data_IF_576588532704
#
_entry.id   IF_576588532704
#
_cell.length_a   1.000
_cell.length_b   1.000
_cell.length_c   1.000
_cell.angle_alpha   90.00
_cell.angle_beta   90.00
_cell.angle_gamma   90.00
#
_symmetry.space_group_name_H-M   'P 1'
#
loop_
_entity.id
_entity.type
_entity.pdbx_description
1 polymer ?
#
# COMPACT_ATOMS: atom_id res chain seq x y z
N UNK A 1 43.17 -12.08 53.04
CA UNK A 1 42.25 -11.87 51.52
C UNK A 1 42.53 -12.36 50.25
N UNK A 2 41.72 -13.32 49.60
CA UNK A 2 41.91 -14.11 49.10
C UNK A 2 41.84 -13.93 47.61
N UNK A 3 42.21 -13.86 46.66
CA UNK A 3 42.36 -13.38 45.33
C UNK A 3 41.99 -14.34 44.33
N UNK A 4 41.13 -15.26 44.93
CA UNK A 4 40.63 -16.44 43.71
C UNK A 4 39.48 -15.56 43.11
N UNK A 5 38.43 -15.27 43.53
CA UNK A 5 37.77 -14.42 43.19
C UNK A 5 37.87 -13.42 41.91
N UNK A 6 38.84 -12.28 41.96
CA UNK A 6 39.00 -11.40 41.22
C UNK A 6 39.71 -12.41 40.17
N UNK A 7 40.79 -13.71 40.19
CA UNK A 7 41.13 -14.20 39.33
C UNK A 7 40.35 -14.87 38.14
N UNK A 8 39.32 -15.60 38.76
CA UNK A 8 38.49 -15.53 38.10
C UNK A 8 37.35 -14.84 37.30
N UNK A 9 37.14 -13.91 37.80
CA UNK A 9 36.32 -12.65 37.15
C UNK A 9 36.71 -12.42 35.95
N UNK A 10 38.33 -12.08 36.28
CA UNK A 10 38.85 -11.48 34.98
C UNK A 10 39.63 -12.76 34.03
N UNK A 11 39.28 -13.72 34.17
CA UNK A 11 39.65 -14.92 33.37
C UNK A 11 38.26 -15.06 32.65
N UNK A 12 37.03 -15.40 33.41
CA UNK A 12 35.53 -15.43 32.68
C UNK A 12 35.55 -13.80 32.03
N UNK A 13 35.99 -12.59 32.39
CA UNK A 13 35.62 -11.77 31.62
C UNK A 13 36.58 -12.01 30.08
N UNK A 14 37.91 -12.50 30.37
CA UNK A 14 38.58 -12.54 29.50
C UNK A 14 37.98 -13.49 28.30
N UNK A 15 37.73 -14.51 28.74
CA UNK A 15 36.90 -15.35 27.87
C UNK A 15 35.81 -15.19 27.55
N UNK A 16 35.11 -14.67 27.88
CA UNK A 16 33.85 -13.57 26.77
C UNK A 16 34.31 -13.04 26.07
N UNK A 17 35.06 -12.03 26.57
CA UNK A 17 35.92 -10.83 24.68
C UNK A 17 36.22 -12.10 23.98
N UNK A 18 37.27 -13.14 24.47
CA UNK A 18 37.99 -13.52 23.58
C UNK A 18 36.96 -14.70 22.52
N UNK A 19 35.73 -15.04 23.34
CA UNK A 19 34.28 -15.62 22.52
C UNK A 19 33.92 -14.49 21.57
N UNK A 20 33.63 -13.26 22.12
CA UNK A 20 33.42 -12.19 21.00
C UNK A 20 34.15 -12.47 19.86
N UNK A 21 35.16 -11.55 19.98
CA UNK A 21 36.11 -11.95 19.11
C UNK A 21 36.25 -12.35 18.50
N UNK A 22 36.07 -13.69 18.69
CA UNK A 22 35.97 -15.21 18.04
C UNK A 22 34.85 -15.11 16.80
N UNK A 23 33.77 -15.24 17.36
CA UNK A 23 32.74 -15.40 17.01
C UNK A 23 32.14 -14.62 16.01
N UNK A 24 32.34 -13.45 16.17
CA UNK A 24 31.73 -11.79 15.60
C UNK A 24 32.33 -12.08 14.03
N UNK A 25 33.92 -12.15 13.76
CA UNK A 25 34.51 -11.68 12.26
C UNK A 25 34.31 -13.57 11.76
N UNK A 26 33.73 -15.12 12.56
CA UNK A 26 33.38 -15.85 12.00
C UNK A 26 32.29 -15.61 11.52
N UNK A 27 30.83 -15.36 12.08
CA UNK A 27 29.55 -15.11 11.38
C UNK A 27 29.64 -14.26 10.40
N UNK A 28 30.44 -12.68 10.43
CA UNK A 28 30.69 -12.01 9.45
C UNK A 28 30.97 -12.38 8.12
N UNK A 29 32.54 -13.02 7.81
CA UNK A 29 33.12 -13.87 7.13
C UNK A 29 32.17 -15.12 5.94
N UNK A 30 31.48 -15.91 7.09
CA UNK A 30 30.14 -16.28 6.68
C UNK A 30 29.85 -15.83 5.35
N UNK A 31 28.90 -15.06 5.33
CA UNK A 31 28.07 -13.74 4.99
C UNK A 31 28.85 -13.49 3.95
N UNK A 32 30.12 -12.90 3.94
CA UNK A 32 30.98 -12.66 2.74
C UNK A 32 30.93 -13.35 1.93
N UNK A 33 31.22 -14.94 2.20
CA UNK A 33 31.53 -15.75 1.36
C UNK A 33 30.63 -16.18 0.40
N UNK A 34 29.11 -16.02 0.75
CA UNK A 34 28.00 -16.35 -0.04
C UNK A 34 27.71 -15.22 -1.06
N UNK A 35 28.56 -13.80 -0.57
CA UNK A 35 28.22 -12.66 -1.96
C UNK A 35 29.25 -12.92 -2.81
N UNK A 36 30.76 -13.51 -2.04
CA UNK A 36 32.07 -13.77 -3.20
C UNK A 36 31.40 -14.79 -3.91
N UNK A 37 30.67 -15.91 -3.80
CA UNK A 37 31.08 -17.05 -4.67
C UNK A 37 29.76 -17.19 -5.60
N UNK A 38 28.73 -16.04 -5.26
CA UNK A 38 27.62 -15.45 -6.05
C UNK A 38 28.36 -14.43 -7.70
N UNK A 39 29.76 -14.48 -7.26
CA UNK A 39 30.35 -12.85 -8.43
C UNK A 39 31.26 -14.19 -8.83
N UNK A 40 32.23 -14.77 -8.20
CA UNK A 40 32.56 -15.56 -9.24
C UNK A 40 32.47 -16.72 -9.90
N UNK A 41 31.00 -17.62 -9.86
CA UNK A 41 30.35 -17.99 -10.85
C UNK A 41 29.79 -17.52 -11.95
N UNK A 42 29.83 -15.76 -11.66
CA UNK A 42 29.03 -14.94 -12.95
C UNK A 42 30.44 -14.88 -13.57
N UNK A 43 31.79 -14.45 -13.33
CA UNK A 43 32.64 -14.16 -14.03
C UNK A 43 33.30 -15.37 -15.06
N UNK A 44 32.70 -16.75 -14.16
CA UNK A 44 33.45 -18.04 -14.97
C UNK A 44 32.26 -18.34 -16.09
N UNK A 45 30.95 -17.78 -16.00
CA UNK A 45 30.02 -17.81 -16.40
C UNK A 45 30.05 -17.08 -17.70
N UNK A 46 30.60 -15.49 -17.43
CA UNK A 46 30.76 -14.41 -18.60
C UNK A 46 32.05 -14.97 -19.02
N UNK A 47 33.22 -15.00 -18.59
CA UNK A 47 34.22 -15.82 -19.40
C UNK A 47 34.02 -16.82 -20.28
N UNK A 48 33.15 -17.90 -19.95
CA UNK A 48 32.12 -19.10 -21.02
C UNK A 48 31.83 -18.92 -21.96
N UNK A 49 30.96 -17.64 -21.64
CA UNK A 49 30.03 -17.39 -23.02
C UNK A 49 30.84 -16.42 -23.97
N UNK A 50 31.80 -15.28 -23.40
CA UNK A 50 33.26 -14.64 -24.32
C UNK A 50 34.17 -15.32 -25.18
N UNK A 51 34.39 -16.60 -24.36
CA UNK A 51 35.15 -17.91 -25.26
C UNK A 51 34.34 -18.97 -26.61
N UNK A 52 33.01 -18.81 -25.76
CA UNK A 52 31.86 -19.34 -26.76
C UNK A 52 31.44 -18.27 -28.14
N UNK A 53 31.92 -17.19 -27.90
CA UNK A 53 32.04 -15.49 -28.77
C UNK A 53 32.89 -16.05 -29.89
N UNK A 54 34.06 -16.70 -29.72
CA UNK A 54 35.35 -16.30 -30.45
C UNK A 54 35.18 -16.88 -31.66
N UNK A 55 34.70 -18.11 -31.89
CA UNK A 55 34.39 -18.64 -32.87
C UNK A 55 33.26 -18.84 -33.48
N UNK A 56 32.80 -18.20 -34.69
CA UNK A 56 31.65 -18.13 -35.05
C UNK A 56 32.22 -17.65 -37.08
N UNK A 57 32.02 -19.00 -38.09
CA UNK A 57 32.35 -18.59 -39.44
C UNK A 57 31.71 -17.96 -40.65
N UNK A 58 31.77 -17.21 -41.04
CA UNK A 58 30.98 -15.82 -42.57
C UNK A 58 30.01 -16.76 -43.12
N UNK A 59 29.75 -17.94 -42.92
CA UNK A 59 28.70 -18.55 -43.52
C UNK A 59 27.41 -18.31 -42.97
N UNK A 60 27.68 -18.72 -41.88
CA UNK A 60 26.19 -18.53 -40.89
C UNK A 60 25.54 -16.98 -40.89
N UNK A 61 26.20 -16.20 -41.26
CA UNK A 61 25.51 -14.79 -41.12
C UNK A 61 23.72 -14.11 -41.66
N UNK A 62 24.20 -15.05 -42.71
CA UNK A 62 22.45 -15.12 -43.69
C UNK A 62 21.45 -15.86 -42.99
N UNK A 63 21.50 -17.18 -42.25
CA UNK A 63 20.89 -17.62 -41.36
C UNK A 63 20.83 -16.93 -39.91
N UNK A 64 21.76 -16.56 -40.11
CA UNK A 64 22.01 -15.70 -38.57
C UNK A 64 21.08 -13.74 -38.23
N UNK A 65 21.26 -13.99 -39.58
CA UNK A 65 19.93 -12.44 -39.99
C UNK A 65 18.45 -12.87 -39.53
N UNK A 66 18.02 -14.32 -40.43
CA UNK A 66 16.56 -14.29 -39.90
C UNK A 66 16.29 -15.24 -38.53
N UNK A 67 17.57 -15.86 -37.88
CA UNK A 67 17.97 -16.49 -36.44
C UNK A 67 17.51 -14.35 -35.36
N UNK A 68 18.12 -13.92 -35.93
CA UNK A 68 18.28 -12.55 -35.20
C UNK A 68 17.29 -11.61 -35.13
N UNK A 69 16.16 -11.90 -36.20
CA UNK A 69 15.15 -11.00 -36.36
C UNK A 69 14.43 -11.62 -35.46
N UNK A 70 14.15 -13.37 -35.62
CA UNK A 70 13.47 -13.48 -34.35
C UNK A 70 13.78 -13.70 -33.23
N UNK A 71 15.10 -13.39 -32.33
CA UNK A 71 15.44 -12.90 -31.32
C UNK A 71 15.51 -12.01 -30.95
N UNK A 72 15.53 -10.92 -32.02
CA UNK A 72 14.97 -9.84 -31.66
C UNK A 72 13.73 -8.78 -31.42
N UNK A 73 12.99 -9.84 -32.36
CA UNK A 73 11.25 -10.14 -31.88
C UNK A 73 11.06 -10.48 -30.74
N UNK A 74 11.36 -11.81 -30.54
CA UNK A 74 11.58 -12.38 -29.18
C UNK A 74 12.13 -11.53 -27.74
N UNK A 75 13.07 -10.51 -27.64
CA UNK A 75 13.52 -9.57 -26.96
C UNK A 75 12.57 -8.30 -26.90
N UNK A 76 12.12 -8.11 -27.92
CA UNK A 76 11.12 -7.08 -27.88
C UNK A 76 10.00 -7.26 -27.53
N UNK A 77 9.31 -8.41 -27.42
CA UNK A 77 8.25 -9.19 -26.72
C UNK A 77 8.86 -8.98 -25.10
N UNK A 78 9.97 -9.36 -25.51
CA UNK A 78 10.25 -9.44 -23.48
C UNK A 78 10.12 -8.42 -22.99
N UNK A 79 10.49 -7.01 -23.81
CA UNK A 79 10.50 -6.20 -23.22
C UNK A 79 8.87 -5.48 -22.66
N UNK A 80 8.52 -5.16 -23.89
CA UNK A 80 6.54 -5.26 -23.88
C UNK A 80 6.13 -5.93 -22.82
N UNK A 81 6.19 -7.41 -22.48
CA UNK A 81 6.12 -7.96 -21.20
C UNK A 81 6.59 -7.62 -19.77
N UNK A 82 7.45 -6.88 -19.96
CA UNK A 82 8.17 -6.50 -18.58
C UNK A 82 7.90 -4.67 -18.15
N UNK A 83 7.36 -4.19 -19.39
CA UNK A 83 6.90 -3.21 -19.49
C UNK A 83 5.15 -2.71 -19.30
N UNK A 84 4.56 -3.95 -19.33
CA UNK A 84 3.14 -4.72 -19.22
C UNK A 84 3.12 -4.78 -17.62
N UNK A 85 4.04 -5.55 -16.90
CA UNK A 85 4.25 -6.26 -15.92
C UNK A 85 4.65 -4.85 -14.95
N UNK A 86 5.51 -3.73 -14.99
CA UNK A 86 5.82 -2.37 -14.23
C UNK A 86 4.53 -1.84 -14.52
N UNK A 87 3.73 -1.55 -15.51
CA UNK A 87 2.55 -0.60 -15.36
C UNK A 87 1.28 -1.50 -14.95
N UNK A 88 1.11 -2.83 -14.40
CA UNK A 88 0.43 -3.63 -13.92
C UNK A 88 0.84 -3.39 -12.26
N UNK A 89 2.24 -3.48 -11.97
CA UNK A 89 2.42 -3.36 -10.71
C UNK A 89 2.08 -1.46 -10.20
N UNK A 90 2.42 -0.64 -11.57
CA UNK A 90 2.06 0.82 -10.66
C UNK A 90 0.83 0.90 -10.55
N UNK A 91 -0.11 0.63 -11.85
CA UNK A 91 -1.27 0.35 -11.39
C UNK A 91 -2.10 -0.42 -10.13
N UNK A 92 -1.65 -1.22 -9.48
CA UNK A 92 -1.67 -2.12 -8.26
C UNK A 92 -0.90 -1.40 -6.85
N UNK A 93 -0.12 -0.78 -7.33
CA UNK A 93 0.63 0.36 -6.27
C UNK A 93 0.11 1.53 -6.42
N UNK A 94 -1.07 2.24 -7.25
CA UNK A 94 -2.15 3.05 -7.44
C UNK A 94 -3.48 3.06 -6.62
N UNK A 95 -4.25 1.92 -7.61
CA UNK A 95 -5.03 0.96 -6.21
C UNK A 95 -4.60 0.97 -4.61
N UNK A 96 -3.93 0.34 -4.23
CA UNK A 96 -3.30 0.28 -2.79
C UNK A 96 -2.55 1.56 -2.40
N UNK A 97 -2.50 2.69 -2.98
CA UNK A 97 -2.38 4.32 -2.48
C UNK A 97 -3.85 4.83 -2.24
N UNK A 98 -4.42 4.65 -3.30
CA UNK A 98 -6.26 5.19 -3.67
C UNK A 98 -7.14 4.12 -2.40
N UNK A 99 -7.05 3.05 -1.57
CA UNK A 99 -7.25 2.30 -0.98
C UNK A 99 -7.06 3.18 0.57
N UNK A 100 -5.67 3.38 0.76
CA UNK A 100 -4.74 3.69 1.95
C UNK A 100 -5.38 5.11 1.58
N UNK A 101 -5.59 6.14 0.91
CA UNK A 101 -6.26 7.42 1.05
C UNK A 101 -7.30 7.48 1.49
N UNK A 102 -8.44 6.64 0.70
CA UNK A 102 -9.67 6.44 1.24
C UNK A 102 -9.88 5.99 3.04
N UNK A 103 -9.08 4.88 3.27
CA UNK A 103 -8.97 4.33 4.63
C UNK A 103 -8.51 5.86 5.66
N UNK A 104 -7.39 6.58 5.15
CA UNK A 104 -7.16 7.20 5.76
C UNK A 104 -8.40 8.40 6.15
N UNK A 105 -8.97 8.84 4.54
CA UNK A 105 -10.32 10.11 4.51
C UNK A 105 -11.16 9.12 5.54
N UNK A 106 -11.63 7.83 6.10
CA UNK A 106 -12.56 7.33 6.10
C UNK A 106 -12.03 7.23 7.99
N UNK A 107 -10.83 7.34 8.38
CA UNK A 107 -10.38 7.73 9.56
C UNK A 107 -10.65 8.56 10.15
N UNK A 108 -10.35 10.06 9.44
CA UNK A 108 -10.56 11.21 9.51
C UNK A 108 -11.40 11.43 9.95
N UNK A 109 -12.53 11.03 9.00
CA UNK A 109 -14.28 11.32 9.19
C UNK A 109 -14.75 10.34 10.35
N UNK A 110 -13.78 9.50 10.55
CA UNK A 110 -14.54 8.80 11.86
C UNK A 110 -14.10 10.06 13.11
N UNK A 111 -12.65 10.11 13.17
CA UNK A 111 -12.22 10.87 14.11
C UNK A 111 -13.10 12.35 14.04
N UNK A 112 -13.21 12.70 13.39
CA UNK A 112 -13.97 13.59 13.20
C UNK A 112 -15.47 14.03 13.90
N UNK A 113 -16.52 12.47 13.19
CA UNK A 113 -17.41 12.52 14.05
C UNK A 113 -17.24 11.81 15.09
N UNK A 114 -16.18 11.24 15.59
CA UNK A 114 -15.84 11.23 17.02
C UNK A 114 -15.10 12.45 18.19
N UNK A 115 -14.69 12.95 17.68
CA UNK A 115 -14.67 14.59 18.25
C UNK A 115 -15.82 15.02 18.38
N UNK A 116 -16.82 15.22 17.20
CA UNK A 116 -17.88 15.18 17.31
C UNK A 116 -18.68 14.27 18.36
N UNK A 117 -18.64 13.03 18.56
CA UNK A 117 -19.54 11.91 19.13
C UNK A 117 -19.03 10.82 20.13
N UNK A 118 -17.53 11.48 20.56
CA UNK A 118 -16.57 10.58 21.75
C UNK A 118 -16.89 8.94 21.68
N UNK A 119 -16.56 8.48 20.00
CA UNK A 119 -15.88 6.73 20.34
C UNK A 119 -14.94 6.14 19.53
N UNK A 120 -14.18 5.48 19.62
CA UNK A 120 -13.17 4.75 18.44
C UNK A 120 -13.33 3.68 17.88
N UNK A 121 -12.75 3.55 16.34
CA UNK A 121 -13.14 2.52 15.93
C UNK A 121 -11.30 1.40 15.52
N UNK A 122 -11.26 0.30 15.03
CA UNK A 122 -10.44 -0.20 15.19
C UNK A 122 -9.59 -0.51 13.71
N UNK A 123 -8.01 -1.05 13.63
CA UNK A 123 -7.60 -1.43 12.76
C UNK A 123 -7.04 -2.43 12.13
N UNK A 124 -6.15 -3.05 11.34
CA UNK A 124 -6.48 -4.40 10.51
C UNK A 124 -4.72 -4.89 10.88
N UNK A 125 -4.57 -5.60 10.62
CA UNK A 125 -3.45 -7.18 10.58
C UNK A 125 -2.06 -6.76 11.26
N UNK A 126 -1.57 -6.87 12.15
CA UNK A 126 -0.67 -7.60 13.31
C UNK A 126 1.09 -8.02 12.55
N UNK A 127 0.92 -9.12 12.09
CA UNK A 127 2.04 -9.88 12.45
C UNK A 127 3.52 -9.73 11.57
N UNK A 128 3.47 -9.20 10.71
CA UNK A 128 4.97 -9.19 10.00
C UNK A 128 5.99 -8.14 10.91
N UNK A 129 5.06 -6.51 11.25
CA UNK A 129 5.96 -5.76 11.95
C UNK A 129 5.81 -6.07 13.17
N UNK A 130 5.84 -7.14 14.27
CA UNK A 130 6.04 -7.75 15.38
C UNK A 130 7.76 -8.80 14.75
N UNK A 131 7.55 -9.14 14.07
CA UNK A 131 9.00 -10.21 13.58
C UNK A 131 10.19 -9.26 13.45
N UNK A 132 10.22 -7.70 12.76
CA UNK A 132 11.51 -7.24 12.44
C UNK A 132 11.60 -6.33 13.60
N UNK A 133 10.61 -5.98 14.86
CA UNK A 133 10.94 -5.24 15.81
C UNK A 133 11.95 -6.12 16.51
N UNK A 134 11.40 -7.41 16.48
CA UNK A 134 11.49 -8.76 17.57
C UNK A 134 13.60 -8.77 17.40
N UNK A 135 13.58 -8.73 15.92
CA UNK A 135 15.23 -8.58 15.94
C UNK A 135 16.19 -7.56 16.12
N UNK A 136 15.56 -6.26 16.11
CA UNK A 136 15.86 -5.22 16.32
C UNK A 136 16.06 -5.12 18.05
N UNK A 137 15.49 -5.53 18.38
CA UNK A 137 15.47 -5.20 20.57
C UNK A 137 16.14 -6.47 20.90
N UNK A 138 16.70 -7.52 19.93
CA UNK A 138 17.99 -8.45 20.11
C UNK A 138 19.14 -7.84 20.00
N UNK A 139 19.40 -7.08 18.93
CA UNK A 139 20.86 -6.58 18.82
C UNK A 139 20.96 -5.49 19.61
N UNK A 140 19.97 -4.71 20.30
CA UNK A 140 20.04 -3.09 21.15
C UNK A 140 20.25 -3.91 22.55
N UNK A 141 19.92 -5.03 22.74
CA UNK A 141 20.04 -5.85 23.97
C UNK A 141 21.66 -6.19 23.98
N UNK A 142 22.02 -6.59 22.88
CA UNK A 142 23.61 -7.48 22.89
C UNK A 142 24.49 -6.07 22.95
N UNK A 143 24.16 -5.17 22.72
CA UNK A 143 25.07 -3.39 22.63
C UNK A 143 24.74 -3.27 23.75
N UNK A 144 23.72 -3.54 24.65
CA UNK A 144 23.82 -3.00 26.00
C UNK A 144 24.54 -3.97 27.06
N UNK A 145 24.12 -5.21 26.89
CA UNK A 145 25.29 -6.10 27.45
C UNK A 145 26.96 -5.70 27.29
N UNK A 146 27.09 -5.66 25.97
CA UNK A 146 28.40 -5.76 26.05
C UNK A 146 29.04 -3.75 26.30
N UNK A 147 28.25 -2.90 26.67
CA UNK A 147 28.79 -1.98 27.07
C UNK A 147 29.11 -1.77 28.46
N UNK A 148 27.45 -2.51 29.36
CA UNK A 148 27.81 -3.14 30.79
C UNK A 148 28.97 -3.96 31.48
N UNK A 149 29.07 -4.47 30.61
CA UNK A 149 30.53 -6.00 30.14
C UNK A 149 31.75 -4.92 30.78
N UNK A 150 31.81 -3.99 29.65
CA UNK A 150 32.67 -2.82 29.32
C UNK A 150 33.41 -2.09 30.99
N UNK A 151 31.87 -1.65 31.07
CA UNK A 151 32.04 -0.95 32.18
C UNK A 151 32.31 -1.27 33.55
N UNK A 152 31.98 -2.26 33.83
CA UNK A 152 32.51 -2.82 34.56
C UNK A 152 33.46 -3.60 34.72
N UNK A 153 34.23 -3.87 33.80
CA UNK A 153 35.51 -4.41 33.80
C UNK A 153 36.07 -3.16 34.18
N UNK A 154 35.81 -2.21 33.62
CA UNK A 154 36.57 -0.73 33.89
C UNK A 154 36.40 -0.43 35.20
N UNK A 155 35.57 -0.89 35.90
CA UNK A 155 35.10 0.11 37.18
C UNK A 155 36.03 -1.41 38.38
N UNK A 156 36.30 -2.56 37.92
CA UNK A 156 36.66 -3.11 38.64
C UNK A 156 38.55 -2.77 38.50
N UNK A 157 39.30 -2.86 37.65
CA UNK A 157 40.68 -2.71 36.94
C UNK A 157 40.62 -1.23 38.05
N UNK A 158 39.46 0.31 37.69
CA UNK A 158 40.06 1.27 38.52
C UNK A 158 40.16 1.09 40.45
N UNK A 159 39.30 0.03 40.71
CA UNK A 159 39.16 -0.37 42.04
C UNK A 159 40.72 -1.12 42.35
N UNK A 160 41.33 -2.00 41.21
CA UNK A 160 42.26 -2.94 41.77
C UNK A 160 44.19 -2.41 41.62
N UNK A 161 43.71 -1.19 40.25
CA UNK A 161 44.78 -0.41 40.51
C UNK A 161 44.88 1.11 39.94
N UNK A 162 44.41 1.35 40.67
CA UNK A 162 43.91 3.12 40.80
C UNK A 162 43.45 3.83 39.42
N UNK A 163 43.08 5.18 39.56
CA UNK A 163 42.58 6.13 38.27
C UNK A 163 43.52 6.94 37.92
N UNK A 164 43.58 5.94 36.65
CA UNK A 164 44.75 7.15 35.81
C UNK A 164 43.41 7.78 34.76
N UNK A 165 44.03 9.20 34.51
CA UNK A 165 43.66 10.22 33.54
C UNK A 165 42.63 9.56 32.49
N UNK A 166 43.17 8.27 31.76
CA UNK A 166 42.60 7.89 30.78
C UNK A 166 41.34 6.81 31.00
N UNK A 167 40.71 6.87 32.52
CA UNK A 167 39.57 5.82 32.79
C UNK A 167 38.28 6.80 33.09
N UNK A 168 38.62 7.99 32.62
CA UNK A 168 37.28 9.04 33.04
C UNK A 168 36.54 8.97 31.43
N UNK A 169 37.57 8.89 30.18
CA UNK A 169 36.87 8.78 28.83
C UNK A 169 36.41 7.64 28.56
N UNK A 170 37.18 6.40 29.73
CA UNK A 170 36.19 5.07 29.19
C UNK A 170 35.32 4.77 30.00
N UNK A 171 34.72 5.23 31.29
CA UNK A 171 33.81 5.73 32.36
C UNK A 171 32.61 6.75 30.77
N UNK A 172 33.24 7.63 30.44
CA UNK A 172 32.47 8.82 29.34
C UNK A 172 31.73 7.96 28.43
N UNK A 173 32.61 7.51 27.50
CA UNK A 173 32.32 6.34 26.62
C UNK A 173 30.94 5.61 26.68
N UNK A 174 31.40 4.79 28.22
CA UNK A 174 30.48 3.36 28.50
C UNK A 174 29.22 4.16 28.50
N UNK A 175 28.65 4.91 29.54
CA UNK A 175 27.85 5.74 29.93
C UNK A 175 27.21 6.58 28.50
N UNK A 176 27.91 7.47 27.65
CA UNK A 176 27.12 8.12 26.61
C UNK A 176 26.64 6.24 25.54
N UNK A 177 27.60 5.48 25.43
CA UNK A 177 26.82 3.92 24.73
C UNK A 177 25.65 3.65 25.70
N UNK A 178 25.65 3.03 27.09
CA UNK A 178 24.85 2.88 27.85
C UNK A 178 23.18 3.90 27.57
N UNK A 179 23.36 5.37 27.45
CA UNK A 179 22.21 6.15 26.98
C UNK A 179 21.90 6.05 25.67
N UNK A 180 22.58 5.90 24.84
CA UNK A 180 22.54 6.05 23.10
C UNK A 180 21.69 4.48 23.46
N UNK A 181 22.01 3.42 24.04
CA UNK A 181 21.24 1.76 23.91
C UNK A 181 20.06 1.94 24.07
N UNK A 182 19.70 2.62 25.77
CA UNK A 182 18.27 2.98 26.14
C UNK A 182 17.44 3.53 25.43
N UNK A 183 17.95 4.71 24.72
CA UNK A 183 17.41 5.55 23.99
C UNK A 183 16.57 4.87 22.61
N UNK A 184 17.42 3.94 22.01
CA UNK A 184 17.32 3.48 20.56
C UNK A 184 16.01 1.91 21.70
N UNK A 185 16.30 1.44 22.20
CA UNK A 185 15.30 0.82 23.02
C UNK A 185 14.03 0.94 23.44
N UNK A 186 13.99 2.30 24.00
CA UNK A 186 12.77 3.13 24.41
C UNK A 186 12.01 3.65 23.14
N UNK A 187 12.77 4.15 21.95
CA UNK A 187 11.92 4.03 21.10
C UNK A 187 11.68 3.08 20.32
N UNK A 188 12.39 2.22 20.19
CA UNK A 188 11.79 0.46 19.69
C UNK A 188 10.65 0.38 20.63
N UNK A 189 10.58 0.55 21.99
CA UNK A 189 9.26 0.42 22.92
C UNK A 189 8.33 0.97 22.57
N UNK A 190 8.45 2.16 22.52
CA UNK A 190 7.44 3.42 22.26
C UNK A 190 6.88 3.16 20.86
N UNK A 191 7.51 2.69 19.42
CA UNK A 191 6.96 1.94 18.67
C UNK A 191 5.94 0.76 19.01
N UNK A 192 6.63 -0.16 19.51
CA UNK A 192 5.94 -1.20 19.51
C UNK A 192 5.07 -1.10 20.31
N UNK A 193 4.87 -0.14 21.79
CA UNK A 193 3.78 0.30 22.51
C UNK A 193 2.55 0.51 21.99
N UNK A 194 3.19 1.29 20.81
CA UNK A 194 1.78 2.33 20.10
C UNK A 194 1.39 1.52 18.95
N UNK A 195 2.46 0.06 18.44
CA UNK A 195 1.42 -1.00 17.72
C UNK A 195 0.75 -1.40 18.78
N UNK A 196 0.97 -1.67 20.02
CA UNK A 196 0.57 -2.73 20.81
C UNK A 196 -0.60 -2.36 22.37
N UNK A 197 -0.77 -1.17 22.48
CA UNK A 197 -1.92 -0.08 22.94
C UNK A 197 -2.95 -0.47 21.79
N UNK A 198 -3.20 -0.75 20.59
CA UNK A 198 -4.09 -1.11 19.64
C UNK A 198 -4.26 -2.65 20.02
N UNK A 199 -4.16 -3.12 21.32
CA UNK A 199 -4.76 -4.53 21.57
C UNK A 199 -6.10 -4.64 21.94
N UNK A 200 -6.98 -5.26 21.24
CA UNK A 200 -8.40 -5.08 21.38
C UNK A 200 -9.07 -5.79 22.61
N UNK A 201 -10.06 -4.79 23.67
CA UNK A 201 -10.08 -5.19 24.93
C UNK A 201 -11.15 -6.11 24.53
N UNK A 202 -10.84 -6.72 25.32
CA UNK A 202 -11.95 -8.04 25.37
C UNK A 202 -13.59 -7.73 25.57
N UNK A 203 -14.37 -8.78 24.25
CA UNK A 203 -15.39 -7.83 23.59
C UNK A 203 -16.60 -7.48 25.19
N UNK A 204 -16.98 -6.60 25.55
CA UNK A 204 -17.98 -6.63 26.69
C UNK A 204 -18.92 -6.38 25.64
N UNK A 205 -20.10 -7.40 26.17
CA UNK A 205 -21.46 -7.52 25.47
C UNK A 205 -21.61 -6.02 25.36
N UNK A 206 -21.99 -5.64 24.07
CA UNK A 206 -22.48 -4.03 24.08
C UNK A 206 -24.10 -4.31 23.62
N UNK A 207 -25.35 -4.16 24.33
CA UNK A 207 -26.68 -4.24 24.25
C UNK A 207 -26.65 -2.79 23.34
N UNK A 208 -27.00 -3.22 21.97
CA UNK A 208 -27.20 -1.79 21.29
C UNK A 208 -28.52 -1.68 21.40
N UNK A 209 -28.07 -0.09 21.55
CA UNK A 209 -30.00 0.90 21.73
C UNK A 209 -29.61 1.02 20.06
N UNK A 210 -31.25 0.40 19.91
CA UNK A 210 -31.62 0.66 18.86
C UNK A 210 -31.58 2.01 18.32
N UNK A 211 -31.70 2.28 16.87
CA UNK A 211 -32.30 3.79 16.73
C UNK A 211 -33.60 3.42 16.28
N UNK A 212 -34.08 4.46 17.36
CA UNK A 212 -35.65 4.89 16.95
C UNK A 212 -36.16 5.54 15.99
N UNK A 213 -35.71 4.82 14.65
CA UNK A 213 -36.34 5.51 13.57
C UNK A 213 -37.84 4.93 13.28
N UNK A 214 -38.55 6.72 13.67
CA UNK A 214 -39.81 6.46 12.97
C UNK A 214 -40.69 5.58 11.96
N UNK A 215 -41.26 4.50 12.81
CA UNK A 215 -41.80 3.77 12.77
C UNK A 215 -42.93 4.25 11.23
N UNK A 216 -42.58 3.81 9.77
CA UNK A 216 -43.70 4.31 9.10
C UNK A 216 -45.38 4.23 9.45
N UNK A 217 -46.29 4.56 9.34
CA UNK A 217 -47.87 4.36 9.86
C UNK A 217 -48.13 3.08 9.18
N UNK A 218 -48.02 1.99 9.93
CA UNK A 218 -48.36 0.52 9.86
C UNK A 218 -49.29 0.25 8.79
N UNK A 219 -49.10 -0.01 7.92
CA UNK A 219 -49.70 -0.15 6.58
C UNK A 219 -50.74 -1.20 6.65
N UNK A 220 -51.74 -0.83 6.39
CA UNK A 220 -52.91 -2.00 6.31
C UNK A 220 -52.55 -3.52 6.36
N UNK A 221 -53.20 -4.22 7.49
CA UNK A 221 -52.92 -5.61 7.40
C UNK A 221 -53.09 -6.27 5.63
N UNK A 222 -51.59 -6.39 4.84
CA UNK A 222 -51.85 -7.22 4.17
C UNK A 222 -52.20 -8.75 3.97
N UNK A 223 -53.21 -9.02 4.15
CA UNK A 223 -53.99 -10.60 4.19
C UNK A 223 -53.20 -11.61 2.96
N UNK A 224 -52.23 -11.93 3.70
CA UNK A 224 -51.56 -13.25 2.36
C UNK A 224 -52.29 -13.54 2.16
N UNK A 225 -52.70 -13.18 0.70
CA UNK A 225 -53.06 -14.20 -0.28
C UNK A 225 -51.99 -15.73 -0.92
N UNK A 226 -52.07 -16.45 -0.19
CA UNK A 226 -51.23 -17.55 -0.74
C UNK A 226 -51.58 -18.07 -2.41
N UNK A 227 -50.21 -17.78 -3.28
CA UNK A 227 -49.98 -17.69 -4.63
C UNK A 227 -50.85 -19.47 -4.86
N UNK A 228 -51.34 -19.76 -5.48
CA UNK A 228 -51.27 -21.12 -5.64
C UNK A 228 -50.20 -22.20 -6.20
N UNK A 229 -49.57 -22.98 -5.54
CA UNK A 229 -48.47 -23.82 -5.95
C UNK A 229 -49.12 -24.25 -7.74
N UNK A 230 -48.45 -24.34 -8.56
CA UNK A 230 -48.92 -24.96 -10.14
C UNK A 230 -49.01 -26.13 -9.36
N UNK A 231 -50.19 -26.69 -10.08
CA UNK A 231 -50.89 -28.77 -9.91
C UNK A 231 -49.94 -29.45 -10.52
N UNK A 232 -49.40 -30.16 -9.58
CA UNK A 232 -48.01 -31.03 -10.53
C UNK A 232 -48.61 -31.91 -11.22
N UNK A 233 -47.64 -31.75 -12.46
CA UNK A 233 -47.70 -32.86 -13.84
C UNK A 233 -48.44 -33.50 -13.75
N UNK A 234 -48.30 -34.54 -12.42
CA UNK A 234 -49.08 -36.30 -12.79
C UNK A 234 -50.57 -35.97 -12.89
N UNK A 235 -51.08 -34.89 -12.25
CA UNK A 235 -52.30 -34.60 -12.27
C UNK A 235 -53.02 -33.98 -13.37
N UNK A 236 -52.78 -33.78 -14.13
CA UNK A 236 -53.06 -32.57 -15.99
C UNK A 236 -52.88 -33.96 -16.73
N UNK A 237 -53.44 -35.02 -16.04
CA UNK A 237 -54.20 -36.01 -17.11
C UNK A 237 -55.34 -35.84 -17.89
N UNK A 238 -54.59 -34.69 -18.91
CA UNK A 238 -55.57 -34.82 -20.13
C UNK A 238 -56.54 -33.36 -20.54
N UNK A 239 -55.79 -32.64 -20.62
CA UNK A 239 -55.47 -30.90 -21.47
C UNK A 239 -55.01 -30.12 -21.68
N UNK A 240 -53.91 -29.98 -21.76
CA UNK A 240 -53.06 -28.52 -21.59
C UNK A 240 -54.10 -27.77 -22.40
N UNK A 241 -53.83 -26.32 -21.92
CA UNK A 241 -54.32 -25.51 -22.82
C UNK A 241 -53.62 -25.29 -23.81
N UNK A 242 -53.89 -25.23 -24.62
CA UNK A 242 -53.38 -24.93 -26.03
C UNK A 242 -53.06 -23.56 -26.26
N UNK A 243 -51.83 -22.75 -25.36
CA UNK A 243 -51.44 -21.81 -25.82
C UNK A 243 -50.80 -21.65 -26.98
N UNK A 244 -51.78 -20.63 -27.94
CA UNK A 244 -51.06 -20.44 -29.13
C UNK A 244 -49.76 -20.84 -29.03
N UNK A 245 -48.64 -21.32 -29.69
CA UNK A 245 -47.60 -20.94 -29.89
C UNK A 245 -47.52 -20.02 -30.76
N UNK A 246 -47.14 -18.73 -30.36
CA UNK A 246 -46.66 -17.55 -31.03
C UNK A 246 -46.05 -17.68 -31.94
N UNK A 247 -45.66 -17.67 -33.47
CA UNK A 247 -44.24 -17.70 -33.87
C UNK A 247 -43.19 -17.49 -33.47
N UNK A 248 -42.27 -18.35 -33.34
CA UNK A 248 -41.21 -17.38 -32.77
C UNK A 248 -40.52 -16.04 -33.54
N UNK A 249 -40.89 -14.60 -33.09
CA UNK A 249 -40.30 -13.95 -33.44
C UNK A 249 -39.50 -13.86 -33.85
N UNK A 250 -38.90 -13.03 -35.63
CA UNK A 250 -37.94 -13.58 -36.02
C UNK A 250 -36.36 -12.95 -34.82
N UNK A 251 -35.32 -13.36 -35.07
CA UNK A 251 -34.61 -12.82 -33.63
C UNK A 251 -33.83 -11.24 -34.01
N UNK A 252 -34.38 -10.85 -35.81
CA UNK A 252 -34.28 -9.78 -35.95
C UNK A 252 -35.41 -8.96 -35.42
N UNK A 253 -36.67 -9.09 -35.63
CA UNK A 253 -37.92 -8.20 -34.91
C UNK A 253 -37.65 -8.03 -33.55
N UNK A 254 -37.05 -8.96 -32.75
CA UNK A 254 -36.86 -9.07 -31.13
C UNK A 254 -35.63 -8.26 -31.06
N UNK A 255 -34.67 -7.77 -32.00
CA UNK A 255 -33.53 -6.73 -31.95
C UNK A 255 -34.19 -5.27 -32.25
N UNK A 256 -35.37 -5.13 -33.01
CA UNK A 256 -35.85 -3.97 -33.28
C UNK A 256 -37.14 -3.01 -32.81
N UNK A 257 -37.26 -4.27 -32.08
CA UNK A 257 -38.14 -4.15 -30.71
C UNK A 257 -36.96 -3.28 -29.38
N UNK A 258 -36.08 -4.21 -29.05
CA UNK A 258 -35.91 -3.71 -28.15
C UNK A 258 -34.62 -2.61 -27.76
N UNK A 259 -34.53 -2.00 -29.88
CA UNK A 259 -33.57 -1.28 -29.85
C UNK A 259 -34.71 0.18 -29.90
N UNK A 260 -36.03 0.30 -30.10
CA UNK A 260 -36.91 0.90 -30.31
C UNK A 260 -37.48 1.43 -28.57
N UNK A 261 -37.56 0.34 -27.78
CA UNK A 261 -38.01 0.57 -26.45
C UNK A 261 -36.46 1.29 -25.88
N UNK A 262 -35.14 0.84 -25.86
CA UNK A 262 -33.71 1.98 -25.35
C UNK A 262 -34.15 3.23 -26.23
N UNK A 263 -34.55 3.43 -27.43
CA UNK A 263 -34.31 4.79 -27.71
C UNK A 263 -35.54 5.85 -27.14
N UNK A 264 -36.62 5.16 -26.94
CA UNK A 264 -37.66 5.72 -26.09
C UNK A 264 -37.35 5.70 -24.73
N UNK A 265 -36.26 5.21 -23.86
CA UNK A 265 -35.75 5.43 -22.53
C UNK A 265 -34.74 6.29 -22.65
N UNK A 266 -34.26 6.56 -23.40
CA UNK A 266 -32.99 7.47 -23.70
C UNK A 266 -33.73 8.91 -23.95
N UNK A 267 -35.05 9.07 -24.62
CA UNK A 267 -35.58 10.26 -24.67
C UNK A 267 -36.23 10.49 -23.90
N UNK A 268 -37.12 9.38 -22.72
CA UNK A 268 -37.71 9.69 -21.45
C UNK A 268 -36.04 10.28 -20.54
N UNK A 269 -35.28 9.49 -20.54
CA UNK A 269 -34.28 9.84 -19.32
C UNK A 269 -33.58 11.82 -19.96
N UNK A 270 -33.64 12.10 -20.77
CA UNK A 270 -33.05 13.37 -21.97
C UNK A 270 -34.53 14.58 -21.07
N UNK A 271 -35.52 13.66 -21.19
CA UNK A 271 -37.12 14.39 -21.09
C UNK A 271 -36.88 14.89 -19.56
N UNK A 272 -36.19 13.60 -18.15
CA UNK A 272 -35.92 13.67 -17.20
C UNK A 272 -35.04 15.39 -16.79
N UNK A 273 -35.45 16.38 -16.02
CA UNK A 273 -34.84 17.50 -15.93
C UNK A 273 -33.26 16.45 -15.16
N UNK A 274 -32.01 16.73 -15.95
CA UNK A 274 -30.63 16.46 -15.35
C UNK A 274 -29.72 17.03 -14.61
N UNK A 275 -30.92 18.10 -13.73
CA UNK A 275 -30.59 19.26 -12.27
C UNK A 275 -31.21 18.94 -11.83
N UNK A 276 -31.46 18.26 -10.99
CA UNK A 276 -32.55 18.43 -8.99
C UNK A 276 -31.82 19.72 -8.78
N UNK A 277 -32.64 20.59 -8.55
CA UNK A 277 -32.15 22.11 -8.61
C UNK A 277 -31.68 22.12 -6.35
N UNK A 278 -30.70 22.05 -6.56
CA UNK A 278 -30.25 22.12 -5.18
C UNK A 278 -31.38 23.26 -4.37
N UNK A 279 -31.96 22.50 -2.97
CA UNK A 279 -32.99 23.44 -2.33
C UNK A 279 -31.91 24.32 -2.25
N UNK A 280 -32.05 25.19 -2.27
CA UNK A 280 -31.10 26.80 -1.81
C UNK A 280 -31.71 26.90 -0.13
N UNK A 281 -30.47 26.33 0.65
CA UNK A 281 -30.39 26.91 2.04
C UNK A 281 -31.24 27.82 2.03
N UNK A 282 -32.50 28.32 2.38
CA UNK A 282 -32.89 29.63 3.10
C UNK A 282 -32.14 30.42 4.20
N UNK A 283 -30.80 30.79 3.47
CA UNK A 283 -30.61 31.72 4.53
C UNK A 283 -31.23 32.85 5.44
N UNK A 284 -31.86 32.36 6.42
CA UNK A 284 -32.43 32.66 7.44
C UNK A 284 -32.23 34.47 7.25
N UNK A 285 -33.28 35.21 7.56
CA UNK A 285 -33.52 36.54 7.09
C UNK A 285 -31.84 37.53 7.75
N UNK A 286 -31.63 38.37 6.98
CA UNK A 286 -30.18 39.13 7.44
C UNK A 286 -30.43 39.54 8.94
N UNK A 287 -29.41 39.38 9.27
CA UNK A 287 -29.14 39.63 10.41
C UNK A 287 -27.89 40.64 10.25
N UNK A 288 -28.77 42.24 10.73
CA UNK A 288 -27.76 43.75 10.80
C UNK A 288 -26.46 43.31 10.63
N UNK A 289 -25.79 43.81 9.19
CA UNK A 289 -24.89 45.02 8.52
C UNK A 289 -23.28 44.47 9.83
N UNK A 290 -22.54 43.73 9.22
CA UNK A 290 -21.36 43.10 9.50
C UNK A 290 -20.10 44.08 8.41
N UNK A 291 -19.33 44.70 8.82
CA UNK A 291 -18.65 45.70 7.57
C UNK A 291 -18.48 44.62 6.60
N UNK A 292 -17.88 45.61 5.64
CA UNK A 292 -17.61 44.55 4.41
C UNK A 292 -15.92 44.31 4.67
N UNK A 293 -15.83 42.88 4.98
CA UNK A 293 -14.34 42.17 4.45
C UNK A 293 -13.72 42.63 3.35
N UNK A 294 -12.28 42.86 3.71
CA UNK A 294 -11.63 43.55 2.16
C UNK A 294 -11.56 42.28 1.55
N UNK A 295 -11.96 41.95 -0.27
CA UNK A 295 -11.92 41.05 -0.87
C UNK A 295 -10.42 40.31 -0.76
N UNK A 296 -10.62 38.95 -0.29
CA UNK A 296 -9.72 37.96 -0.30
C UNK A 296 -8.63 38.36 -1.46
N UNK A 297 -7.32 38.54 -1.59
CA UNK A 297 -6.59 38.90 -2.75
C UNK A 297 -6.27 37.11 -3.39
N UNK A 298 -6.37 36.97 -4.19
CA UNK A 298 -6.63 35.63 -5.01
C UNK A 298 -4.83 34.93 -4.66
N UNK A 299 -5.60 34.04 -4.22
CA UNK A 299 -3.90 32.96 -3.41
C UNK A 299 -3.43 32.71 -4.33
N UNK A 300 -1.86 32.67 -4.52
CA UNK A 300 -0.91 32.20 -5.01
C UNK A 300 -0.92 31.02 -6.06
N UNK A 301 -2.03 29.98 -5.58
CA UNK A 301 -2.02 28.90 -6.31
C UNK A 301 -3.26 28.51 -7.09
N UNK A 302 -4.51 29.49 -6.76
CA UNK A 302 -5.37 29.78 -7.74
C UNK A 302 -4.97 29.96 -9.04
N UNK A 303 -3.95 30.01 -9.98
CA UNK A 303 -3.61 29.51 -11.27
C UNK A 303 -2.55 28.75 -11.68
N UNK A 304 -2.09 27.79 -10.13
CA UNK A 304 -1.51 26.69 -10.20
C UNK A 304 -2.25 26.02 -11.19
N UNK A 305 -2.26 25.88 -12.45
CA UNK A 305 -2.83 24.64 -13.37
C UNK A 305 -4.03 25.44 -14.57
N UNK A 306 -3.76 26.51 -14.60
CA UNK A 306 -4.48 27.63 -15.63
C UNK A 306 -3.21 27.97 -16.46
N UNK A 307 -3.48 26.84 -18.03
CA UNK A 307 -2.42 27.13 -19.22
C UNK A 307 -3.43 28.07 -19.43
N UNK A 308 -3.00 29.15 -19.51
CA UNK A 308 -3.20 30.85 -20.17
C UNK A 308 -3.07 30.07 -21.53
N UNK A 309 -3.86 29.75 -22.83
CA UNK A 309 -4.12 29.43 -24.26
C UNK A 309 -3.14 30.28 -24.39
N UNK A 310 -1.86 29.94 -24.77
CA UNK A 310 -1.11 31.00 -25.87
C UNK A 310 -1.64 30.51 -26.78
N UNK A 311 -1.57 31.69 -27.79
CA UNK A 311 -2.61 32.12 -28.95
C UNK A 311 -1.60 31.45 -29.87
N UNK A 312 -1.32 29.86 -29.91
CA UNK A 312 -1.01 29.38 -31.35
C UNK A 312 -2.76 29.60 -32.32
N UNK A 313 -2.33 30.76 -33.17
CA UNK A 313 -3.15 30.76 -34.22
C UNK A 313 -3.07 29.25 -35.00
N UNK A 314 -3.49 28.19 -34.92
CA UNK A 314 -3.74 27.03 -35.77
C UNK A 314 -3.27 27.59 -37.18
N UNK A 315 -2.78 27.33 -38.14
CA UNK A 315 -2.55 27.65 -39.25
C UNK A 315 -3.96 27.03 -39.90
N UNK A 316 -4.58 27.91 -41.06
CA UNK A 316 -6.12 27.61 -41.24
C UNK A 316 -5.76 26.50 -42.60
N UNK A 317 -5.80 25.45 -41.94
CA UNK A 317 -5.92 24.31 -43.17
C UNK A 317 -6.77 24.75 -44.19
N UNK A 318 -7.73 25.24 -44.43
CA UNK A 318 -8.51 25.67 -45.78
C UNK A 318 -7.67 26.67 -46.90
N UNK A 319 -6.52 27.09 -46.48
CA UNK A 319 -5.56 27.89 -47.27
C UNK A 319 -4.55 27.00 -47.70
N UNK A 320 -4.46 25.94 -46.85
CA UNK A 320 -3.03 25.01 -46.86
C UNK A 320 -3.65 23.78 -48.27
N UNK A 321 -4.93 23.79 -48.16
CA UNK A 321 -5.34 22.55 -49.04
C UNK A 321 -5.85 23.46 -50.31
N UNK A 322 -5.82 24.66 -50.56
CA UNK A 322 -6.26 25.40 -51.65
C UNK A 322 -5.13 25.48 -52.52
N UNK A 323 -4.18 25.47 -51.66
CA UNK A 323 -2.73 25.77 -52.57
C UNK A 323 -2.44 24.59 -52.94
N UNK A 324 -3.12 23.44 -52.39
CA UNK A 324 -2.81 21.71 -53.28
C UNK A 324 -3.08 21.35 -54.26
N UNK A 325 -4.72 22.59 -54.56
CA UNK A 325 -5.79 21.98 -55.31
C UNK A 325 -5.43 22.80 -56.50
N UNK A 326 -4.71 23.62 -56.54
CA UNK A 326 -4.50 24.88 -57.40
C UNK A 326 -2.95 24.57 -58.16
N UNK A 327 -1.86 24.00 -57.73
CA UNK A 327 -0.68 23.52 -58.45
C UNK A 327 -0.82 22.09 -58.48
#
# INVERSE_FOLDING_TARGET
>A
MDFSGAGTAIMLALAAVLWFLYLLPNWMRRREFLATERNATRLQRAIRVMAESAEAPEELRVEATARDVVRTERLLEQERRRADATARAELHAAELRARAAEAQAAELARVSRAATRGAPVAPPSAPAAFARLRRARRVAGLLLLAAVVVGAVQLWLMATTGVALGSWLVIGGCVVATVTSVRLQGRIAARARALAGEAPAAPARRSSALVDVATPPAAAPREWTPVPVPKPLYLERGEAPRVPVAPPASSEELLRAAREEAERALVAAHAEPEVVPFRRRETAAPAASAPPAPASAPSRFASMGIVEEAGSALPDLDEVLRRRRSG
#
